data_IF_560879735233
#
_entry.id   IF_560879735233
#
_cell.length_a   1.000
_cell.length_b   1.000
_cell.length_c   1.000
_cell.angle_alpha   90.00
_cell.angle_beta   90.00
_cell.angle_gamma   90.00
#
_symmetry.space_group_name_H-M   'P 1'
#
loop_
_entity.id
_entity.type
_entity.pdbx_description
1 polymer ?
#
# COMPACT_ATOMS: atom_id res chain seq x y z
N UNK A 1 9.22 -29.32 31.85
CA UNK A 1 7.83 -27.85 32.84
C UNK A 1 7.66 -29.17 33.54
N UNK A 2 6.94 -30.81 33.57
CA UNK A 2 6.35 -31.25 34.31
C UNK A 2 7.14 -31.28 35.89
N UNK A 3 8.24 -31.86 35.82
CA UNK A 3 9.53 -32.16 36.89
C UNK A 3 9.39 -30.73 37.70
N UNK A 4 9.29 -29.62 37.00
CA UNK A 4 9.84 -28.24 37.56
C UNK A 4 8.49 -28.13 38.28
N UNK A 5 7.04 -28.08 38.15
CA UNK A 5 5.94 -27.80 38.88
C UNK A 5 5.33 -28.32 39.14
N UNK A 6 5.37 -30.08 39.41
CA UNK A 6 4.90 -31.05 39.85
C UNK A 6 3.95 -31.55 39.48
N UNK A 7 3.43 -31.74 38.08
CA UNK A 7 2.11 -31.79 37.15
C UNK A 7 2.78 -32.76 35.89
N UNK A 8 1.29 -33.59 35.99
CA UNK A 8 1.77 -34.38 34.52
C UNK A 8 0.67 -33.84 33.64
N UNK A 9 1.18 -33.83 32.11
CA UNK A 9 0.29 -34.06 31.40
C UNK A 9 0.00 -35.69 30.91
N UNK A 10 -1.61 -36.05 30.92
CA UNK A 10 -2.06 -37.11 30.11
C UNK A 10 -1.39 -37.43 28.93
N UNK A 11 -0.40 -38.62 28.26
CA UNK A 11 -0.22 -38.64 27.08
C UNK A 11 0.89 -38.02 26.67
N UNK A 12 1.89 -37.34 27.53
CA UNK A 12 3.25 -36.64 27.55
C UNK A 12 3.68 -37.43 26.51
N UNK A 13 3.97 -36.90 25.28
CA UNK A 13 5.59 -37.50 23.94
C UNK A 13 4.84 -38.74 23.46
N UNK A 14 3.81 -39.31 23.61
CA UNK A 14 3.75 -41.03 23.42
C UNK A 14 2.70 -41.48 21.97
N UNK A 15 1.94 -40.51 22.09
CA UNK A 15 1.03 -40.67 21.17
C UNK A 15 0.33 -39.20 20.42
N UNK A 16 0.11 -38.80 19.38
CA UNK A 16 0.15 -37.35 18.71
C UNK A 16 -1.18 -38.21 18.72
N UNK A 17 -2.60 -37.52 19.33
CA UNK A 17 -4.07 -37.57 18.57
C UNK A 17 -4.32 -37.62 17.00
N UNK A 18 -4.62 -38.64 16.78
CA UNK A 18 -4.62 -38.69 15.49
C UNK A 18 -5.88 -37.50 14.81
N UNK A 19 -6.86 -37.47 15.20
CA UNK A 19 -7.65 -36.95 14.74
C UNK A 19 -7.48 -35.11 15.23
N UNK A 20 -8.53 -34.44 14.62
CA UNK A 20 -8.24 -32.93 14.99
C UNK A 20 -8.78 -32.95 16.50
N UNK A 21 -10.55 -33.22 16.49
CA UNK A 21 -10.71 -33.17 17.58
C UNK A 21 -10.10 -33.29 18.56
N UNK A 22 -9.17 -34.76 18.82
CA UNK A 22 -8.58 -35.48 19.77
C UNK A 22 -7.68 -34.24 20.36
N UNK A 23 -6.96 -33.98 18.67
CA UNK A 23 -5.65 -32.68 19.09
C UNK A 23 -6.24 -31.81 19.77
N UNK A 24 -7.77 -30.96 19.51
CA UNK A 24 -8.24 -30.18 20.15
C UNK A 24 -8.62 -29.99 21.74
N UNK A 25 -8.77 -31.29 21.65
CA UNK A 25 -9.17 -31.73 23.34
C UNK A 25 -7.87 -31.98 24.11
N UNK A 26 -7.00 -32.38 23.70
CA UNK A 26 -5.81 -32.51 23.93
C UNK A 26 -4.78 -31.68 24.67
N UNK A 27 -5.32 -30.44 23.52
CA UNK A 27 -4.47 -28.95 23.73
C UNK A 27 -5.15 -28.42 24.91
N UNK A 28 -6.65 -28.26 24.81
CA UNK A 28 -7.22 -28.06 25.96
C UNK A 28 -7.00 -28.38 27.28
N UNK A 29 -6.51 -29.58 27.30
CA UNK A 29 -6.27 -30.84 28.85
C UNK A 29 -5.30 -29.77 29.27
N UNK A 30 -3.86 -29.94 28.29
CA UNK A 30 -3.12 -29.34 28.60
C UNK A 30 -2.59 -27.65 29.49
N UNK A 31 -3.37 -27.01 28.16
CA UNK A 31 -3.88 -25.96 28.36
C UNK A 31 -4.24 -25.74 29.84
N UNK A 32 -5.27 -26.19 30.33
CA UNK A 32 -6.11 -26.49 31.78
C UNK A 32 -4.99 -26.94 32.57
N UNK A 33 -4.16 -27.61 32.35
CA UNK A 33 -3.25 -28.18 33.58
C UNK A 33 -2.14 -27.06 34.44
N UNK A 34 -1.37 -26.67 32.67
CA UNK A 34 -0.43 -25.54 32.45
C UNK A 34 -0.96 -24.48 33.63
N UNK A 35 -2.70 -23.76 33.44
CA UNK A 35 -3.46 -22.71 34.56
C UNK A 35 -3.58 -23.56 36.03
N UNK A 36 -3.53 -24.76 35.88
CA UNK A 36 -3.66 -25.33 37.13
C UNK A 36 -2.39 -24.94 38.19
N UNK A 37 -1.14 -24.46 37.18
CA UNK A 37 -0.16 -24.15 38.15
C UNK A 37 -0.07 -23.15 38.58
N UNK A 38 -0.64 -21.90 38.30
CA UNK A 38 -1.13 -20.27 38.13
C UNK A 38 -1.81 -20.54 39.32
N UNK A 39 -2.88 -21.62 39.48
CA UNK A 39 -4.13 -21.33 40.77
C UNK A 39 -3.78 -22.03 41.78
N UNK A 40 -2.97 -22.51 41.68
CA UNK A 40 -2.78 -23.73 42.72
C UNK A 40 -1.16 -22.73 43.58
N UNK A 41 -0.88 -21.76 42.85
CA UNK A 41 0.20 -20.73 43.00
C UNK A 41 -0.31 -19.54 43.99
N UNK A 42 -1.02 -19.09 44.73
CA UNK A 42 -1.48 -17.90 45.40
C UNK A 42 -0.32 -16.82 45.60
N UNK A 43 0.87 -16.88 45.96
CA UNK A 43 1.98 -15.74 45.43
C UNK A 43 1.86 -15.11 44.15
N UNK A 44 2.26 -16.19 43.13
CA UNK A 44 1.77 -15.73 41.60
C UNK A 44 0.57 -15.29 41.46
N UNK A 45 -0.41 -15.58 41.76
CA UNK A 45 -1.86 -14.71 41.45
C UNK A 45 -2.00 -13.55 42.36
N UNK A 46 -0.99 -13.23 43.33
CA UNK A 46 -1.15 -12.50 44.05
C UNK A 46 -0.50 -11.19 43.30
N UNK A 47 1.38 -11.64 43.01
CA UNK A 47 2.14 -10.87 42.35
C UNK A 47 1.47 -10.72 40.61
N UNK A 48 1.25 -11.09 39.71
CA UNK A 48 -0.12 -10.66 38.80
C UNK A 48 -1.12 -9.90 39.09
N UNK A 49 -2.17 -9.95 39.55
CA UNK A 49 -2.53 -9.44 40.26
C UNK A 49 -2.48 -7.48 40.35
N UNK A 50 -1.20 -7.42 41.51
CA UNK A 50 -1.04 -6.51 41.79
C UNK A 50 -0.38 -5.90 41.03
N UNK A 51 0.55 -6.40 39.99
CA UNK A 51 0.90 -5.63 38.83
C UNK A 51 -0.12 -5.49 38.02
N UNK A 52 -1.26 -5.51 37.56
CA UNK A 52 -1.99 -5.11 36.53
C UNK A 52 -2.96 -4.34 37.21
N UNK A 53 -2.72 -4.26 38.66
CA UNK A 53 -3.66 -3.07 39.13
C UNK A 53 -2.15 -2.21 39.35
N UNK A 54 -1.03 -2.15 39.14
CA UNK A 54 -0.68 -0.95 39.32
C UNK A 54 -0.44 -0.80 37.53
N UNK A 55 -0.68 -1.05 36.45
CA UNK A 55 -0.77 -1.04 35.34
C UNK A 55 -1.93 -0.36 35.05
N UNK A 56 -2.95 -0.81 35.83
CA UNK A 56 -4.32 0.24 35.49
C UNK A 56 -4.02 1.71 36.06
N UNK A 57 -3.15 1.37 37.35
CA UNK A 57 -3.12 2.87 38.27
C UNK A 57 -2.16 3.55 37.48
N UNK A 58 -1.34 3.06 36.30
CA UNK A 58 -0.69 4.14 35.73
C UNK A 58 -1.29 4.66 34.71
N UNK A 59 -2.27 4.42 34.07
CA UNK A 59 -2.96 4.81 32.99
C UNK A 59 -3.84 6.18 33.34
N UNK A 60 -3.32 7.71 32.51
CA UNK A 60 -3.72 8.32 32.92
C UNK A 60 -5.70 8.57 33.29
N UNK A 61 -5.97 9.39 34.12
CA UNK A 61 -7.02 9.74 34.60
C UNK A 61 -7.99 11.02 33.87
N UNK A 62 -7.25 11.62 33.22
CA UNK A 62 -7.76 12.84 32.29
C UNK A 62 -7.81 12.39 31.10
N UNK A 63 -7.71 11.12 30.38
CA UNK A 63 -7.87 11.01 28.96
C UNK A 63 -9.51 10.82 29.31
N UNK A 64 -10.22 11.92 27.93
CA UNK A 64 -11.46 11.49 27.46
C UNK A 64 -11.69 10.19 27.13
N UNK A 65 -12.65 9.61 27.81
CA UNK A 65 -12.92 8.04 27.44
C UNK A 65 -13.53 8.11 25.98
N UNK A 66 -12.81 7.24 25.55
CA UNK A 66 -13.11 6.79 23.78
C UNK A 66 -14.44 5.84 23.82
N UNK A 67 -15.67 6.07 23.50
CA UNK A 67 -16.39 5.08 23.44
C UNK A 67 -16.34 4.15 21.95
N UNK A 68 -15.49 3.43 21.91
CA UNK A 68 -14.89 2.72 21.09
C UNK A 68 -16.19 1.65 20.59
N UNK A 69 -16.77 1.42 21.72
CA UNK A 69 -17.66 -0.01 21.64
C UNK A 69 -19.16 0.33 21.13
N UNK A 70 -19.89 2.46 21.09
CA UNK A 70 -20.63 2.83 20.64
C UNK A 70 -20.92 3.14 18.80
N UNK A 71 -19.68 2.83 18.89
CA UNK A 71 -19.64 3.51 17.34
C UNK A 71 -17.97 2.96 16.70
N UNK A 72 -18.61 2.98 14.82
CA UNK A 72 -17.33 2.04 14.16
C UNK A 72 -17.34 3.33 13.17
N UNK A 73 -16.29 3.79 12.86
CA UNK A 73 -15.69 4.75 11.49
C UNK A 73 -16.07 3.81 10.64
N UNK A 74 -15.61 2.30 10.70
CA UNK A 74 -15.16 1.72 9.30
C UNK A 74 -16.81 1.54 8.44
N UNK A 75 -17.92 1.51 9.24
CA UNK A 75 -19.02 1.36 8.51
C UNK A 75 -19.71 2.41 7.84
N UNK A 76 -18.81 4.07 8.18
CA UNK A 76 -19.44 4.97 7.77
C UNK A 76 -18.59 5.21 6.17
N UNK A 77 -19.86 4.70 5.08
CA UNK A 77 -19.55 5.42 3.80
C UNK A 77 -18.96 6.49 3.81
N UNK A 78 -19.50 7.52 3.78
CA UNK A 78 -18.83 9.27 3.73
C UNK A 78 -17.12 8.66 3.92
N UNK A 79 -16.36 8.23 4.82
CA UNK A 79 -14.87 7.96 4.88
C UNK A 79 -14.31 7.50 3.80
N UNK A 80 -14.89 6.85 2.25
CA UNK A 80 -14.68 5.86 1.53
C UNK A 80 -15.78 6.60 0.20
N UNK A 81 -16.12 7.16 0.20
CA UNK A 81 -17.09 7.20 -1.02
C UNK A 81 -16.33 8.86 -1.88
N UNK A 82 -15.19 8.63 -2.41
CA UNK A 82 -14.56 9.52 -3.14
C UNK A 82 -14.90 10.56 -3.99
N UNK A 83 -16.16 9.91 -4.53
CA UNK A 83 -17.21 10.77 -5.86
C UNK A 83 -17.38 11.84 -4.69
N UNK A 84 -17.54 12.30 -3.69
CA UNK A 84 -18.39 13.42 -2.55
C UNK A 84 -16.83 13.68 -1.75
N UNK A 85 -15.46 13.15 -1.90
CA UNK A 85 -14.52 14.28 -1.28
C UNK A 85 -14.53 15.50 -1.28
N UNK A 86 -14.18 16.14 -0.51
CA UNK A 86 -14.47 17.84 -0.48
C UNK A 86 -13.17 18.24 -1.75
N UNK A 87 -13.47 19.14 -2.58
CA UNK A 87 -12.59 19.73 -3.41
C UNK A 87 -11.14 20.08 -2.89
N UNK A 88 -11.21 20.75 -1.62
CA UNK A 88 -9.71 20.61 -1.37
C UNK A 88 -8.86 19.27 -1.08
N UNK A 89 -9.02 18.10 -0.90
CA UNK A 89 -8.14 17.68 -1.19
C UNK A 89 -7.49 17.22 -2.34
N UNK A 90 -8.35 17.25 -3.69
CA UNK A 90 -7.72 17.51 -4.94
C UNK A 90 -7.05 18.85 -5.19
N UNK A 91 -6.05 18.88 -6.33
CA UNK A 91 -5.29 19.81 -6.75
C UNK A 91 -5.44 20.40 -7.96
N UNK A 92 -5.82 21.56 -8.37
CA UNK A 92 -6.05 22.52 -9.68
C UNK A 92 -5.16 21.78 -10.93
N UNK A 93 -5.26 21.46 -12.09
CA UNK A 93 -4.71 21.08 -13.07
C UNK A 93 -3.48 22.76 -13.35
N UNK A 94 -2.37 21.85 -13.64
CA UNK A 94 -0.88 22.92 -13.75
C UNK A 94 -0.12 23.39 -12.19
N UNK A 95 -0.92 22.60 -11.30
CA UNK A 95 -0.47 22.80 -9.41
C UNK A 95 0.75 21.79 -9.69
N UNK A 96 2.02 22.48 -9.72
CA UNK A 96 2.92 21.60 -8.93
C UNK A 96 3.24 20.86 -7.80
N UNK A 97 2.86 20.14 -7.52
CA UNK A 97 2.59 18.77 -6.40
C UNK A 97 3.29 17.62 -6.00
N UNK A 98 3.76 16.72 -4.95
CA UNK A 98 4.33 15.46 -5.05
C UNK A 98 2.89 14.88 -4.99
N UNK A 99 2.59 13.46 -5.23
CA UNK A 99 1.74 12.42 -5.02
C UNK A 99 1.73 12.55 -3.30
N UNK A 100 2.62 12.61 -2.72
CA UNK A 100 2.26 12.21 -1.33
C UNK A 100 1.49 13.15 -0.44
N UNK A 101 1.45 14.80 -1.14
CA UNK A 101 1.19 15.68 -0.48
C UNK A 101 -0.80 15.14 -0.42
N UNK A 102 -0.99 14.55 -1.81
CA UNK A 102 -2.54 13.86 -1.84
C UNK A 102 -2.88 12.75 -0.80
N UNK A 103 -2.10 12.00 -0.35
CA UNK A 103 -1.97 11.27 0.79
C UNK A 103 -2.31 12.02 1.62
N UNK A 104 -1.28 12.96 2.22
CA UNK A 104 -1.24 13.89 3.18
C UNK A 104 -3.16 13.98 3.78
N UNK A 105 -3.34 14.62 2.34
CA UNK A 105 -4.52 15.89 2.32
C UNK A 105 -5.85 14.65 2.74
N UNK A 106 -5.95 13.63 2.16
CA UNK A 106 -7.10 12.26 2.25
C UNK A 106 -6.67 11.52 3.47
N UNK A 107 -5.58 11.51 4.19
CA UNK A 107 -5.46 10.75 5.40
C UNK A 107 -6.03 11.91 6.41
N UNK A 108 -5.27 13.28 6.69
CA UNK A 108 -5.94 14.24 7.40
C UNK A 108 -7.45 14.76 7.68
N UNK A 109 -8.35 14.79 6.07
CA UNK A 109 -9.68 14.09 6.24
C UNK A 109 -10.29 12.87 7.08
N UNK A 110 -9.91 11.94 6.59
CA UNK A 110 -10.57 10.76 6.99
C UNK A 110 -10.06 10.75 8.75
N UNK A 111 -9.36 11.44 9.36
CA UNK A 111 -9.20 11.25 10.92
C UNK A 111 -9.50 12.57 11.01
N UNK A 112 -9.97 13.25 10.71
CA UNK A 112 -10.64 14.86 11.02
C UNK A 112 -12.10 14.42 11.33
N UNK A 113 -12.82 14.16 10.33
CA UNK A 113 -13.99 13.17 9.71
C UNK A 113 -14.45 12.33 10.99
N UNK A 114 -13.63 11.49 10.71
CA UNK A 114 -13.62 10.02 12.62
C UNK A 114 -13.92 11.11 13.76
N UNK A 115 -12.66 11.62 13.63
CA UNK A 115 -12.83 13.06 15.22
C UNK A 115 -14.14 13.33 15.15
N UNK A 116 -14.44 13.75 14.40
CA UNK A 116 -15.54 15.03 14.75
C UNK A 116 -17.06 14.13 14.79
N UNK A 117 -16.86 13.25 14.29
CA UNK A 117 -18.36 12.40 13.99
C UNK A 117 -18.35 11.04 15.16
N UNK A 118 -16.91 10.78 15.32
CA UNK A 118 -17.41 9.37 16.14
C UNK A 118 -16.21 9.76 17.65
N UNK A 119 -15.66 10.88 17.91
CA UNK A 119 -15.14 11.14 18.90
C UNK A 119 -13.39 10.79 19.35
N UNK A 120 -13.04 9.77 17.53
CA UNK A 120 -11.60 9.50 17.35
C UNK A 120 -11.56 9.09 16.61
N UNK A 121 -9.51 9.12 16.19
CA UNK A 121 -9.69 8.41 15.16
C UNK A 121 -9.73 7.48 14.37
N UNK A 122 -9.81 7.34 13.06
CA UNK A 122 -9.66 5.74 12.42
C UNK A 122 -8.24 5.18 12.14
N UNK A 123 -7.22 6.55 11.91
CA UNK A 123 -6.17 5.48 11.88
C UNK A 123 -4.79 5.92 12.69
N UNK A 124 -4.48 4.83 13.22
CA UNK A 124 -3.08 5.37 14.05
C UNK A 124 -1.92 5.12 13.16
N UNK A 125 -0.95 6.19 13.48
CA UNK A 125 0.20 5.74 12.92
C UNK A 125 1.59 5.96 13.18
N UNK A 126 2.81 5.55 12.32
CA UNK A 126 3.55 5.69 13.02
C UNK A 126 4.88 6.09 12.02
N UNK A 127 5.97 6.83 12.21
CA UNK A 127 7.08 6.22 10.87
C UNK A 127 8.25 6.11 11.65
N UNK A 128 9.16 5.11 10.55
CA UNK A 128 10.70 4.60 11.23
C UNK A 128 11.63 5.83 10.69
N UNK A 129 10.85 6.98 9.98
CA UNK A 129 11.83 7.79 9.70
C UNK A 129 10.87 8.93 9.73
N UNK A 130 11.11 10.29 9.25
CA UNK A 130 10.69 11.52 9.69
C UNK A 130 8.83 11.25 8.94
N UNK A 131 8.23 11.39 9.42
CA UNK A 131 6.69 11.41 9.31
C UNK A 131 6.44 12.97 8.45
N UNK A 132 7.23 14.03 8.43
CA UNK A 132 6.85 14.48 7.77
C UNK A 132 7.40 14.26 6.06
N UNK A 133 8.48 14.09 5.98
CA UNK A 133 8.80 13.63 4.67
C UNK A 133 7.93 12.39 3.97
N UNK A 134 7.41 11.27 4.52
CA UNK A 134 6.62 10.14 4.16
C UNK A 134 4.94 10.80 4.10
N UNK A 135 4.90 12.22 4.24
CA UNK A 135 3.39 12.80 4.72
C UNK A 135 2.54 12.20 5.40
N UNK A 136 2.66 11.16 6.40
CA UNK A 136 2.08 9.99 7.22
C UNK A 136 2.04 11.02 8.45
N UNK A 137 2.17 12.06 8.32
CA UNK A 137 1.46 13.45 9.70
C UNK A 137 0.29 13.59 9.41
N UNK A 138 0.13 13.87 7.88
CA UNK A 138 -1.63 13.81 7.44
C UNK A 138 -2.36 12.94 8.34
N UNK A 139 -2.59 12.38 8.95
CA UNK A 139 -3.25 11.50 9.95
C UNK A 139 -3.31 12.36 11.20
N UNK A 140 -2.37 13.00 11.71
CA UNK A 140 -2.60 14.00 12.88
C UNK A 140 -2.80 15.33 12.79
N UNK A 141 -3.05 15.91 11.93
CA UNK A 141 -2.98 17.14 11.37
C UNK A 141 -4.66 17.73 12.15
N UNK A 142 -4.08 18.54 13.03
CA UNK A 142 -5.26 19.40 13.88
C UNK A 142 -5.80 18.29 15.34
N UNK A 143 -4.66 17.73 15.35
CA UNK A 143 -4.21 17.25 16.57
C UNK A 143 -3.34 17.37 17.71
N UNK A 144 -3.27 19.50 17.86
CA UNK A 144 -2.29 19.63 18.53
C UNK A 144 -1.01 19.54 17.79
N UNK A 145 0.05 20.45 18.02
CA UNK A 145 1.43 19.89 18.18
C UNK A 145 2.52 20.12 18.51
N UNK A 146 3.48 19.63 18.59
CA UNK A 146 4.75 19.18 18.55
C UNK A 146 5.09 19.04 17.24
N UNK A 147 6.08 19.83 17.68
CA UNK A 147 7.11 20.25 15.69
C UNK A 147 6.73 20.68 14.91
N UNK A 148 5.27 21.58 14.94
CA UNK A 148 4.23 21.14 13.94
C UNK A 148 3.56 19.97 12.96
N UNK A 149 3.95 18.60 13.74
CA UNK A 149 3.78 17.22 13.13
C UNK A 149 2.55 16.68 14.16
N UNK A 150 2.04 17.23 14.84
CA UNK A 150 0.52 16.95 15.92
C UNK A 150 0.84 15.57 16.49
N UNK A 151 2.48 15.11 16.81
CA UNK A 151 2.74 13.98 17.47
C UNK A 151 1.91 13.76 18.87
N UNK A 152 1.64 12.71 19.21
CA UNK A 152 1.46 12.28 20.71
C UNK A 152 2.41 12.36 21.32
N UNK A 153 2.58 13.09 22.55
CA UNK A 153 3.11 13.23 23.92
C UNK A 153 2.04 12.89 25.50
N UNK A 154 2.70 12.14 26.15
CA UNK A 154 1.62 11.69 27.02
C UNK A 154 1.33 12.81 28.53
N UNK A 155 1.67 14.28 28.25
CA UNK A 155 1.27 14.87 29.06
C UNK A 155 0.86 16.01 27.96
N UNK A 156 1.09 16.37 26.88
CA UNK A 156 0.72 17.40 26.41
C UNK A 156 -0.09 17.08 25.04
N UNK A 157 -0.31 15.87 24.40
CA UNK A 157 -0.73 15.49 23.32
C UNK A 157 -1.30 13.78 23.31
N UNK A 158 -1.87 13.47 23.88
CA UNK A 158 -2.23 12.60 24.43
C UNK A 158 -3.53 11.80 23.69
N UNK A 159 -3.89 12.51 22.84
CA UNK A 159 -4.77 12.29 21.61
C UNK A 159 -4.51 11.83 20.08
N UNK A 160 -3.11 12.62 20.14
CA UNK A 160 -2.78 12.29 18.77
C UNK A 160 -2.65 10.55 18.12
N UNK A 161 -3.02 10.32 16.75
CA UNK A 161 -2.95 9.20 16.47
C UNK A 161 -1.47 9.06 16.16
N UNK A 162 -1.00 9.85 15.91
CA UNK A 162 0.81 9.82 15.35
C UNK A 162 1.85 9.59 16.45
N UNK A 163 2.18 8.51 16.63
CA UNK A 163 3.00 7.79 17.82
C UNK A 163 4.15 8.25 17.56
N UNK A 164 5.21 9.08 18.21
CA UNK A 164 6.44 9.23 17.97
C UNK A 164 7.53 7.92 18.38
N UNK A 165 8.18 8.05 17.19
CA UNK A 165 8.99 6.22 17.07
C UNK A 165 10.30 6.52 16.48
N UNK A 166 11.47 5.98 16.94
CA UNK A 166 12.91 5.99 16.18
C UNK A 166 13.11 5.18 15.17
N UNK A 167 13.88 5.26 14.15
CA UNK A 167 14.61 4.38 12.64
C UNK A 167 14.01 3.19 13.03
N UNK A 168 12.86 2.42 13.12
CA UNK A 168 12.47 1.16 13.89
C UNK A 168 11.38 0.64 12.87
N UNK A 169 11.82 0.51 11.38
CA UNK A 169 10.72 -0.30 10.27
C UNK A 169 9.97 -1.59 11.21
N UNK A 170 10.55 -2.27 11.36
CA UNK A 170 10.33 -3.76 12.08
C UNK A 170 9.59 -3.82 12.86
N UNK A 171 9.80 -2.69 14.17
CA UNK A 171 8.98 -2.42 15.74
C UNK A 171 7.29 -1.69 14.98
N UNK A 172 7.91 -0.72 14.75
CA UNK A 172 6.60 0.31 14.15
C UNK A 172 5.71 -0.62 12.99
N UNK A 173 5.99 -1.73 12.38
CA UNK A 173 4.97 -2.74 11.69
C UNK A 173 4.49 -3.64 12.35
N UNK A 174 4.97 -4.19 13.19
CA UNK A 174 5.03 -4.71 14.52
C UNK A 174 4.11 -4.40 15.38
N UNK A 175 4.06 -2.74 15.77
CA UNK A 175 3.01 -2.03 16.65
C UNK A 175 1.66 -2.25 16.40
N UNK A 176 2.26 -1.74 14.60
CA UNK A 176 0.38 -1.16 14.00
C UNK A 176 -0.16 -2.54 13.66
N UNK A 177 0.46 -3.82 13.06
CA UNK A 177 0.19 -5.29 12.64
C UNK A 177 -0.70 -5.14 14.28
N UNK A 178 -0.12 -5.51 15.71
CA UNK A 178 -0.61 -5.85 16.74
C UNK A 178 -1.70 -4.99 16.99
N UNK A 179 -2.21 -3.88 17.13
CA UNK A 179 -3.04 -2.40 17.07
C UNK A 179 -3.91 -3.26 15.65
N UNK A 180 -4.12 -3.17 14.72
CA UNK A 180 -4.77 -3.77 13.81
C UNK A 180 -5.61 -5.42 14.17
N UNK A 181 -5.07 -5.46 15.32
CA UNK A 181 -5.59 -7.42 15.51
C UNK A 181 -6.55 -6.87 16.55
N UNK A 182 -6.87 -6.02 17.56
CA UNK A 182 -7.14 -5.47 19.02
C UNK A 182 -8.58 -5.04 17.92
N UNK A 183 -9.86 -6.18 18.27
CA UNK A 183 -10.93 -5.77 18.34
C UNK A 183 -12.20 -5.57 19.33
N UNK A 184 -12.73 -4.59 19.16
CA UNK A 184 -13.65 -3.76 20.41
C UNK A 184 -15.21 -4.21 20.01
N UNK A 185 -15.53 -5.02 19.00
CA UNK A 185 -16.96 -5.54 18.79
C UNK A 185 -17.33 -6.11 19.67
N UNK A 186 -18.70 -6.32 19.62
CA UNK A 186 -19.27 -7.44 21.18
C UNK A 186 -18.85 -8.65 20.08
N UNK A 187 -19.64 -8.70 18.85
CA UNK A 187 -19.64 -10.05 17.97
C UNK A 187 -18.25 -9.54 16.99
N UNK A 188 -17.24 -10.30 17.93
CA UNK A 188 -15.91 -9.93 17.64
C UNK A 188 -15.51 -11.18 15.91
N UNK A 189 -16.45 -12.19 16.55
CA UNK A 189 -16.17 -13.11 14.76
C UNK A 189 -17.06 -12.78 13.82
N UNK A 190 -17.70 -11.65 13.93
CA UNK A 190 -18.52 -11.40 12.37
C UNK A 190 -18.17 -10.00 11.99
N UNK A 191 -17.97 -8.98 13.10
CA UNK A 191 -17.55 -7.51 12.45
C UNK A 191 -15.86 -7.29 13.18
N UNK A 192 -15.86 -6.24 12.50
CA UNK A 192 -14.38 -5.50 13.40
C UNK A 192 -14.42 -4.27 14.03
N UNK A 193 -14.36 -3.23 14.78
CA UNK A 193 -13.89 -2.22 15.53
C UNK A 193 -13.00 -2.22 16.08
N UNK A 194 -12.30 -1.01 15.44
CA UNK A 194 -10.68 -1.10 16.07
C UNK A 194 -9.99 0.46 15.15
N UNK A 195 -8.75 0.00 15.34
CA UNK A 195 -8.08 1.14 14.54
C UNK A 195 -7.33 0.57 13.05
N UNK A 196 -7.50 1.14 12.20
CA UNK A 196 -6.26 0.53 11.33
C UNK A 196 -4.93 1.36 11.42
N UNK A 197 -4.07 0.37 11.29
CA UNK A 197 -2.53 0.57 11.80
C UNK A 197 -1.79 1.31 10.11
N UNK A 198 -0.95 1.95 10.71
CA UNK A 198 -0.58 2.99 9.55
C UNK A 198 0.77 3.05 9.84
N UNK A 199 1.78 2.82 8.81
CA UNK A 199 3.07 2.76 9.10
C UNK A 199 3.92 3.30 7.80
N UNK A 200 5.14 4.10 8.18
CA UNK A 200 5.85 4.68 7.17
C UNK A 200 7.43 4.55 7.04
N UNK A 201 7.85 4.11 5.88
CA UNK A 201 9.51 4.30 5.99
C UNK A 201 9.40 4.79 4.21
N UNK A 202 11.17 5.35 3.97
CA UNK A 202 11.04 5.41 2.94
C UNK A 202 11.24 4.17 1.56
N UNK A 203 11.27 4.04 0.81
CA UNK A 203 10.75 2.95 -0.66
C UNK A 203 11.95 2.02 -0.34
N UNK A 204 13.20 2.65 -0.20
CA UNK A 204 14.11 1.13 0.07
C UNK A 204 14.05 0.74 1.26
N UNK A 205 14.09 0.85 1.87
CA UNK A 205 13.78 0.37 3.54
C UNK A 205 12.56 -0.67 3.60
N UNK A 206 11.54 -0.31 2.58
CA UNK A 206 10.08 -1.21 3.03
C UNK A 206 10.36 -2.51 3.44
N UNK A 207 11.46 -2.84 3.05
CA UNK A 207 11.84 -5.01 3.25
C UNK A 207 11.77 -4.79 4.24
N UNK A 208 12.30 -3.91 5.13
CA UNK A 208 12.71 -4.03 6.67
C UNK A 208 11.00 -4.68 7.69
N UNK A 209 10.40 -4.16 6.69
CA UNK A 209 8.76 -4.39 7.26
C UNK A 209 8.26 -5.98 7.36
N UNK A 210 8.57 -6.38 6.40
CA UNK A 210 8.22 -7.52 5.76
C UNK A 210 7.24 -8.73 6.85
N UNK A 211 8.85 -8.88 7.64
CA UNK A 211 8.25 -9.91 8.63
C UNK A 211 6.88 -9.93 9.52
N UNK A 212 7.22 -8.52 10.13
CA UNK A 212 5.82 -8.38 11.26
C UNK A 212 4.17 -8.29 10.33
N UNK A 213 4.37 -8.06 8.80
CA UNK A 213 3.24 -7.83 7.97
C UNK A 213 3.25 -8.98 7.42
N UNK A 214 3.68 -9.83 7.53
CA UNK A 214 3.66 -11.33 6.69
C UNK A 214 2.92 -12.36 7.91
N UNK A 215 3.78 -11.96 9.13
CA UNK A 215 2.82 -12.51 10.20
C UNK A 215 1.49 -11.95 10.60
N UNK A 216 0.85 -10.59 10.25
CA UNK A 216 -0.39 -9.95 9.85
C UNK A 216 -1.09 -10.31 9.38
N UNK A 217 -0.86 -10.77 8.13
CA UNK A 217 -1.37 -11.36 6.50
C UNK A 217 -1.67 -12.60 7.19
N UNK A 218 -0.99 -13.80 7.79
CA UNK A 218 -1.11 -14.83 8.45
C UNK A 218 -2.22 -14.90 9.28
N UNK A 219 -2.36 -13.75 10.22
CA UNK A 219 -3.30 -13.70 11.18
C UNK A 219 -4.46 -13.52 10.80
N UNK A 220 -4.91 -12.60 9.56
CA UNK A 220 -5.92 -12.31 8.55
C UNK A 220 -6.25 -13.76 8.65
N UNK A 221 -5.69 -14.73 7.59
CA UNK A 221 -6.01 -15.29 7.12
C UNK A 221 -7.10 -16.66 7.95
N UNK A 222 -6.05 -17.31 9.02
CA UNK A 222 -6.30 -18.00 9.63
C UNK A 222 -6.89 -17.60 11.03
N UNK A 223 -7.07 -16.50 11.91
CA UNK A 223 -8.05 -15.96 13.44
C UNK A 223 -9.59 -16.20 12.80
N UNK A 224 -10.43 -16.76 13.67
CA UNK A 224 -11.84 -16.57 13.51
C UNK A 224 -11.85 -15.30 14.27
N UNK A 225 -11.61 -14.73 15.12
CA UNK A 225 -11.99 -13.37 15.28
C UNK A 225 -11.35 -12.48 14.03
N UNK A 226 -12.34 -11.37 13.80
CA UNK A 226 -12.04 -10.72 12.95
C UNK A 226 -11.26 -9.52 13.19
N UNK A 227 -10.26 -9.01 12.01
CA UNK A 227 -8.87 -7.94 12.59
C UNK A 227 -9.07 -7.31 11.24
N UNK A 228 -8.79 -6.09 11.88
CA UNK A 228 -8.77 -4.69 10.89
C UNK A 228 -7.56 -4.72 9.14
N UNK A 229 -7.42 -3.66 9.42
CA UNK A 229 -6.54 -3.26 8.03
C UNK A 229 -5.22 -2.60 8.45
N UNK A 230 -4.47 -2.98 7.71
CA UNK A 230 -2.68 -2.52 7.55
C UNK A 230 -2.75 -1.05 6.30
N UNK A 231 -2.28 -0.28 6.73
CA UNK A 231 -1.82 0.35 5.50
C UNK A 231 -0.10 0.65 5.65
N UNK A 232 -0.06 0.13 4.56
CA UNK A 232 1.87 0.22 4.21
C UNK A 232 2.34 1.44 3.40
N UNK A 233 3.19 2.34 3.89
CA UNK A 233 3.52 3.98 2.98
C UNK A 233 5.07 3.44 2.71
N UNK A 234 4.70 3.43 1.37
CA UNK A 234 6.74 3.54 1.38
C UNK A 234 6.88 4.78 0.50
N UNK A 235 7.20 5.79 1.21
CA UNK A 235 7.10 7.14 1.09
C UNK A 235 7.74 7.24 -0.26
N UNK A 236 9.24 6.74 -0.62
CA UNK A 236 10.29 7.24 -1.79
C UNK A 236 9.95 6.10 -2.46
N UNK A 237 9.16 5.74 -3.78
CA UNK A 237 9.61 4.74 -4.79
C UNK A 237 9.62 5.40 -6.04
N UNK A 238 10.81 4.46 -6.71
CA UNK A 238 11.20 4.99 -7.93
C UNK A 238 12.45 5.71 -7.98
N UNK A 239 12.94 5.97 -9.28
CA UNK A 239 14.67 6.34 -9.55
C UNK A 239 14.84 8.03 -9.10
N UNK A 240 13.27 8.90 -9.15
CA UNK A 240 13.84 10.03 -8.92
C UNK A 240 14.03 10.54 -7.46
N UNK A 241 13.74 9.33 -6.87
CA UNK A 241 13.77 9.58 -5.06
C UNK A 241 15.27 9.57 -4.35
N UNK A 242 16.13 9.50 -5.79
CA UNK A 242 17.78 9.26 -5.19
C UNK A 242 18.26 10.68 -5.43
N UNK A 243 17.70 11.27 -5.59
CA UNK A 243 17.74 13.43 -5.55
C UNK A 243 18.24 13.67 -3.98
N UNK A 244 17.22 13.01 -3.27
CA UNK A 244 17.49 13.40 -2.08
C UNK A 244 18.65 12.43 -1.23
N UNK A 245 19.15 11.43 -1.47
CA UNK A 245 19.87 10.33 -1.26
C UNK A 245 19.94 9.34 -1.98
N UNK A 246 21.53 9.26 -2.29
CA UNK A 246 21.62 7.99 -3.24
C UNK A 246 21.09 6.49 -2.48
N UNK A 247 20.67 6.15 -1.55
CA UNK A 247 20.57 5.37 -0.45
C UNK A 247 19.05 5.24 -0.73
N UNK A 248 18.06 6.52 -1.23
CA UNK A 248 16.77 6.49 -1.28
C UNK A 248 16.70 6.26 -2.90
N UNK A 249 17.10 5.47 -3.47
CA UNK A 249 17.20 4.85 -5.14
C UNK A 249 15.86 3.84 -4.71
N UNK A 250 14.49 4.01 -4.50
CA UNK A 250 13.48 2.70 -4.63
C UNK A 250 13.14 1.96 -5.74
N UNK A 251 13.54 1.59 -7.12
CA UNK A 251 13.02 1.09 -7.75
C UNK A 251 12.78 0.11 -7.49
N UNK A 252 13.41 -0.91 -6.66
CA UNK A 252 12.99 -2.19 -5.91
C UNK A 252 11.89 -2.11 -5.00
N UNK A 253 11.52 -1.58 -4.20
CA UNK A 253 10.71 -1.10 -2.94
C UNK A 253 9.31 -1.70 -3.34
N UNK A 254 8.27 -1.70 -4.58
CA UNK A 254 7.49 -2.54 -4.41
C UNK A 254 7.89 -4.13 -4.53
N UNK A 255 8.77 -4.89 -5.28
CA UNK A 255 8.65 -6.66 -4.96
C UNK A 255 8.36 -6.76 -3.81
N UNK A 256 8.80 -6.32 -2.38
CA UNK A 256 8.65 -7.08 -1.31
C UNK A 256 7.54 -6.68 -1.06
N UNK A 257 6.11 -5.89 -1.72
CA UNK A 257 5.09 -5.56 -0.96
C UNK A 257 4.34 -6.95 -1.90
N UNK A 258 4.85 -7.70 -3.46
CA UNK A 258 4.33 -8.33 -3.60
C UNK A 258 4.57 -10.10 -3.42
N UNK A 259 5.35 -10.05 -2.51
CA UNK A 259 5.69 -11.36 -1.30
C UNK A 259 4.53 -11.76 -0.77
N UNK A 260 3.39 -11.78 -1.34
CA UNK A 260 2.23 -12.42 -0.27
C UNK A 260 1.13 -12.90 -0.73
N UNK A 261 0.23 -13.79 -0.67
CA UNK A 261 -0.76 -14.75 -1.88
C UNK A 261 -1.07 -13.28 -2.33
N UNK A 262 -1.60 -13.49 -3.41
CA UNK A 262 -3.16 -13.00 -3.95
C UNK A 262 -4.33 -13.17 -2.77
N UNK A 263 -4.37 -11.99 -2.83
CA UNK A 263 -5.83 -11.57 -1.91
C UNK A 263 -5.42 -11.19 -0.58
N UNK A 264 -4.36 -10.97 -0.36
CA UNK A 264 -3.48 -10.28 0.64
C UNK A 264 -3.51 -8.86 1.13
N UNK A 265 -2.97 -8.61 -0.28
CA UNK A 265 -2.47 -6.90 -0.45
C UNK A 265 -2.86 -6.16 -1.58
N UNK A 266 -3.12 -4.96 -1.38
CA UNK A 266 -3.37 -4.43 -2.51
C UNK A 266 -2.22 -3.66 -2.87
N UNK A 267 -1.75 -3.45 -3.72
CA UNK A 267 -0.44 -2.16 -4.49
C UNK A 267 -0.92 -1.24 -4.68
N UNK A 268 -0.94 -0.39 -4.67
CA UNK A 268 -1.21 1.13 -5.14
C UNK A 268 -0.24 2.33 -5.56
N UNK A 269 0.13 2.45 -6.96
CA UNK A 269 0.94 3.10 -7.67
C UNK A 269 0.29 4.58 -8.16
N UNK A 270 -0.54 5.47 -7.71
CA UNK A 270 -0.83 6.67 -7.98
C UNK A 270 -0.10 7.04 -8.47
N UNK A 271 0.13 7.69 -10.19
CA UNK A 271 1.55 8.58 -10.38
C UNK A 271 1.00 10.10 -10.10
N UNK A 272 0.16 10.53 -9.62
CA UNK A 272 0.19 11.96 -9.36
C UNK A 272 -0.87 12.33 -8.27
N UNK A 273 -1.11 13.62 -8.24
CA UNK A 273 -1.97 14.05 -6.45
C UNK A 273 -3.18 13.25 -6.22
N UNK A 274 -3.61 13.60 -7.78
CA UNK A 274 -5.27 13.41 -7.22
C UNK A 274 -5.67 11.97 -7.82
N UNK A 275 -4.83 11.05 -8.14
CA UNK A 275 -5.20 9.53 -8.31
C UNK A 275 -5.11 8.93 -6.77
N UNK A 276 -4.51 9.48 -5.66
CA UNK A 276 -4.15 8.83 -4.51
C UNK A 276 -5.49 8.97 -3.72
N UNK A 277 -6.50 9.61 -3.27
CA UNK A 277 -7.56 9.51 -2.90
C UNK A 277 -8.96 8.60 -3.26
N UNK A 278 -9.04 8.20 -4.20
CA UNK A 278 -9.81 7.30 -4.85
C UNK A 278 -9.46 6.26 -5.21
N UNK A 279 -8.38 5.75 -5.19
CA UNK A 279 -7.27 4.45 -5.56
C UNK A 279 -7.23 3.97 -3.89
N UNK A 280 -6.88 4.45 -2.90
CA UNK A 280 -6.88 4.16 -1.65
C UNK A 280 -7.98 3.80 -0.74
N UNK A 281 -9.31 4.98 -1.26
CA UNK A 281 -10.70 4.68 -1.09
C UNK A 281 -11.09 3.14 -1.16
N UNK A 282 -10.48 3.16 -2.73
CA UNK A 282 -11.28 1.73 -3.58
C UNK A 282 -10.68 0.41 -2.86
N UNK A 283 -9.48 0.43 -2.57
CA UNK A 283 -8.43 -0.46 -1.67
C UNK A 283 -9.14 -0.15 -0.13
N UNK A 284 -9.45 0.64 0.27
CA UNK A 284 -9.93 -0.02 1.81
C UNK A 284 -11.50 -0.51 2.09
N UNK A 285 -12.12 0.09 0.23
CA UNK A 285 -13.39 -0.21 0.60
C UNK A 285 -14.16 -2.21 -0.05
N UNK A 286 -12.64 -2.59 0.02
CA UNK A 286 -12.27 -4.21 -0.44
C UNK A 286 -12.25 -5.01 0.86
N UNK A 287 -12.03 -6.25 0.79
CA UNK A 287 -11.82 -7.23 2.17
C UNK A 287 -10.18 -7.42 2.32
N UNK A 288 -9.59 -7.27 1.21
CA UNK A 288 -7.94 -7.20 1.40
C UNK A 288 -7.70 -6.40 2.84
N UNK A 289 -6.94 -7.23 3.53
CA UNK A 289 -6.45 -6.69 4.95
C UNK A 289 -5.03 -5.79 4.75
N UNK A 290 -4.78 -6.05 3.67
CA UNK A 290 -3.20 -5.05 3.71
C UNK A 290 -3.63 -3.81 2.22
N UNK A 291 -2.98 -3.12 2.30
CA UNK A 291 -3.00 -2.09 1.49
C UNK A 291 -1.36 -1.20 1.74
N UNK A 292 -0.89 -1.37 0.01
CA UNK A 292 0.61 -1.17 0.14
C UNK A 292 0.51 0.35 -0.90
N UNK A 293 0.82 1.39 -0.20
CA UNK A 293 0.68 2.66 -1.02
C UNK A 293 2.55 3.41 -1.05
N UNK A 294 2.56 3.20 -2.82
CA UNK A 294 3.61 3.65 -2.84
C UNK A 294 3.81 5.21 -3.83
N UNK A 295 4.65 5.88 -3.18
CA UNK A 295 4.64 7.44 -3.47
C UNK A 295 5.58 7.53 -3.80
N UNK A 296 5.90 8.89 -4.23
CA UNK A 296 7.28 9.70 -4.69
C UNK A 296 7.38 10.95 -4.01
N UNK A 297 8.33 11.89 -4.04
CA UNK A 297 8.94 12.97 -3.30
C UNK A 297 9.14 14.05 -4.29
N UNK A 298 9.40 14.19 -5.50
CA UNK A 298 9.75 14.99 -6.30
C UNK A 298 8.06 15.55 -6.95
N UNK A 299 8.05 16.78 -6.81
CA UNK A 299 6.83 17.67 -7.43
C UNK A 299 6.61 17.39 -9.00
N UNK A 300 5.51 16.95 -9.26
CA UNK A 300 4.87 16.85 -10.98
C UNK A 300 3.88 17.90 -11.05
N UNK A 301 3.35 18.90 -12.28
CA UNK A 301 2.50 19.25 -12.61
C UNK A 301 1.12 18.52 -13.01
N UNK A 302 0.06 18.81 -11.71
CA UNK A 302 -1.75 17.78 -12.12
C UNK A 302 -1.97 18.05 -13.71
N UNK A 303 -2.01 17.33 -14.72
CA UNK A 303 -2.28 16.92 -15.54
C UNK A 303 -3.97 17.78 -16.24
N UNK A 304 -3.85 18.83 -16.81
CA UNK A 304 -5.15 19.21 -17.30
C UNK A 304 -5.71 17.92 -18.52
N UNK A 305 -6.63 17.17 -17.47
CA UNK A 305 -7.00 15.67 -18.17
C UNK A 305 -8.19 16.35 -19.42
N UNK A 306 -8.71 16.53 -19.37
CA UNK A 306 -10.18 17.46 -19.84
C UNK A 306 -9.42 17.67 -21.28
N UNK A 307 -8.81 18.64 -21.31
CA UNK A 307 -7.72 19.07 -22.07
C UNK A 307 -6.66 18.32 -23.15
N UNK A 308 -6.54 17.10 -22.19
CA UNK A 308 -5.25 16.28 -22.53
C UNK A 308 -6.43 15.01 -23.47
N UNK A 309 -7.54 14.46 -23.11
CA UNK A 309 -8.65 13.52 -23.39
C UNK A 309 -7.98 12.40 -22.38
N UNK A 310 -7.50 12.99 -21.44
CA UNK A 310 -6.95 11.79 -20.50
C UNK A 310 -8.33 11.42 -19.05
N UNK A 311 -9.09 10.27 -18.99
CA UNK A 311 -9.98 9.49 -18.26
C UNK A 311 -9.78 10.26 -17.04
N UNK A 312 -10.86 10.14 -16.17
CA UNK A 312 -10.65 10.78 -14.54
C UNK A 312 -9.17 10.55 -13.90
N UNK A 313 -9.19 11.43 -13.17
CA UNK A 313 -8.32 10.89 -12.05
C UNK A 313 -9.15 9.73 -10.78
N UNK A 314 -10.89 9.81 -11.00
CA UNK A 314 -11.20 8.81 -10.10
C UNK A 314 -11.24 7.60 -10.43
N UNK A 315 -10.84 7.66 -11.79
CA UNK A 315 -11.09 6.20 -12.26
C UNK A 315 -9.51 5.42 -11.76
N UNK A 316 -8.65 5.79 -11.16
CA UNK A 316 -7.19 5.22 -10.31
C UNK A 316 -8.22 4.19 -9.74
N UNK A 317 -9.53 4.15 -8.98
CA UNK A 317 -10.26 3.38 -7.89
C UNK A 317 -10.06 2.06 -8.48
N UNK A 318 -10.28 2.07 -10.16
CA UNK A 318 -10.42 0.92 -11.09
C UNK A 318 -9.08 0.10 -10.99
N UNK A 319 -7.75 0.69 -10.69
CA UNK A 319 -6.56 -0.19 -10.58
C UNK A 319 -6.02 0.32 -12.60
N UNK A 320 -6.80 0.35 -13.14
CA UNK A 320 -6.07 0.91 -14.30
C UNK A 320 -7.16 1.39 -15.04
N UNK A 321 -6.31 2.79 -16.11
CA UNK A 321 -7.27 3.56 -16.84
C UNK A 321 -6.74 4.15 -18.11
N UNK A 322 -7.62 4.74 -19.21
CA UNK A 322 -6.60 5.24 -20.45
C UNK A 322 -6.19 6.92 -20.30
N UNK A 323 -5.02 6.80 -20.37
CA UNK A 323 -4.07 8.26 -20.83
C UNK A 323 -4.87 8.54 -22.00
N UNK A 324 -4.69 7.60 -23.59
CA UNK A 324 -5.14 7.83 -24.60
C UNK A 324 -5.79 6.24 -25.03
N UNK A 325 -6.29 6.21 -26.18
CA UNK A 325 -7.22 5.52 -26.74
C UNK A 325 -6.72 5.46 -28.17
N UNK A 326 -6.62 4.35 -28.78
CA UNK A 326 -6.23 4.83 -30.79
C UNK A 326 -7.34 5.55 -31.35
N UNK A 327 -6.58 6.05 -32.52
CA UNK A 327 -7.30 6.83 -33.68
C UNK A 327 -7.51 5.89 -34.70
N UNK A 328 -8.21 6.42 -35.72
CA UNK A 328 -8.96 6.18 -37.05
C UNK A 328 -7.70 4.98 -37.50
N UNK A 329 -6.49 5.62 -37.30
CA UNK A 329 -5.25 4.98 -37.93
C UNK A 329 -4.97 3.52 -37.63
N UNK A 330 -4.06 2.50 -38.69
CA UNK A 330 -3.81 1.51 -38.46
C UNK A 330 -3.61 1.33 -36.40
N UNK A 331 -3.50 0.51 -35.78
CA UNK A 331 -3.14 0.08 -34.38
C UNK A 331 -1.52 -0.29 -34.29
N UNK A 332 -1.19 0.33 -33.31
CA UNK A 332 0.35 -0.11 -32.83
C UNK A 332 0.83 -0.64 -32.06
N UNK A 333 -0.23 -1.10 -31.03
CA UNK A 333 -0.22 -1.71 -29.55
C UNK A 333 0.08 -0.88 -28.49
N UNK A 334 0.08 -1.34 -28.11
CA UNK A 334 -0.25 -0.94 -26.17
C UNK A 334 1.23 -0.38 -25.27
N UNK A 335 0.85 0.96 -24.91
CA UNK A 335 2.30 1.16 -23.98
C UNK A 335 1.21 1.35 -22.77
N UNK A 336 1.38 0.35 -21.98
CA UNK A 336 1.24 0.26 -20.38
C UNK A 336 2.29 1.59 -19.41
N UNK A 337 2.17 2.61 -18.77
CA UNK A 337 2.65 3.20 -17.91
C UNK A 337 2.51 2.60 -16.57
N UNK A 338 3.61 3.25 -15.40
CA UNK A 338 3.40 2.91 -14.10
C UNK A 338 4.16 3.89 -13.38
N UNK A 339 4.15 4.52 -12.65
CA UNK A 339 4.63 5.18 -11.17
C UNK A 339 4.84 6.75 -12.08
N UNK A 340 5.46 7.76 -10.83
CA UNK A 340 5.49 8.57 -11.32
C UNK A 340 6.25 9.39 -12.59
N UNK A 341 7.54 9.79 -12.45
CA UNK A 341 8.30 9.86 -13.35
C UNK A 341 7.98 9.58 -14.82
N UNK A 342 7.81 8.32 -14.84
CA UNK A 342 7.56 6.97 -16.49
C UNK A 342 5.94 7.97 -17.16
N UNK A 343 4.95 7.99 -16.24
CA UNK A 343 3.99 8.18 -16.69
C UNK A 343 3.67 10.22 -16.70
N UNK A 344 4.39 10.53 -15.86
CA UNK A 344 4.62 12.05 -16.35
C UNK A 344 5.40 12.24 -17.35
N UNK A 345 6.19 11.84 -17.72
CA UNK A 345 7.69 11.54 -18.85
C UNK A 345 6.41 11.22 -20.43
N UNK A 346 5.43 9.96 -20.35
CA UNK A 346 4.75 10.06 -21.45
C UNK A 346 3.46 10.91 -21.68
N UNK A 347 2.89 11.31 -20.03
CA UNK A 347 1.93 12.66 -20.35
C UNK A 347 2.59 13.92 -21.22
N UNK A 348 3.81 14.05 -20.81
CA UNK A 348 4.70 15.33 -21.13
C UNK A 348 4.91 15.72 -22.85
N UNK A 349 5.12 14.15 -23.50
CA UNK A 349 5.16 13.99 -24.82
C UNK A 349 4.12 13.23 -25.70
N UNK A 350 2.91 13.48 -24.77
CA UNK A 350 1.88 12.96 -25.72
C UNK A 350 1.37 13.04 -27.00
N UNK A 351 1.30 14.81 -27.36
CA UNK A 351 1.33 14.91 -28.60
C UNK A 351 2.44 14.80 -29.74
N UNK A 352 3.41 14.77 -29.00
CA UNK A 352 4.78 13.63 -30.18
C UNK A 352 4.19 12.44 -30.29
N UNK A 353 3.92 11.78 -29.58
CA UNK A 353 3.67 10.33 -29.49
C UNK A 353 2.16 10.48 -30.48
N UNK A 354 1.32 11.33 -30.24
CA UNK A 354 0.46 11.19 -31.14
C UNK A 354 0.31 11.34 -32.19
N UNK A 355 1.40 12.49 -32.42
CA UNK A 355 1.44 12.96 -33.99
C UNK A 355 2.39 11.70 -35.18
N UNK A 356 2.55 10.47 -34.15
CA UNK A 356 3.80 9.87 -35.00
C UNK A 356 2.89 8.64 -35.14
N UNK A 357 2.44 7.86 -33.92
CA UNK A 357 2.20 6.60 -33.72
C UNK A 357 0.86 6.53 -33.10
N UNK A 358 0.14 5.55 -33.31
CA UNK A 358 -1.50 5.33 -33.21
C UNK A 358 -1.19 4.15 -31.95
N UNK A 359 -0.47 4.52 -30.66
CA UNK A 359 -0.39 3.67 -29.98
C UNK A 359 -1.80 4.18 -28.95
N UNK A 360 -2.19 3.09 -27.94
CA UNK A 360 -3.17 2.88 -27.09
C UNK A 360 -1.80 2.90 -25.86
N UNK A 361 -2.63 3.91 -24.76
CA UNK A 361 -1.70 4.26 -23.71
C UNK A 361 -2.64 3.92 -22.20
N UNK A 362 -2.15 2.92 -21.75
CA UNK A 362 -2.65 2.44 -20.00
C UNK A 362 -2.21 2.84 -18.87
N UNK A 363 -2.57 3.53 -18.13
CA UNK A 363 -1.92 3.70 -16.54
C UNK A 363 -2.54 2.37 -15.75
N UNK A 364 -1.06 2.13 -15.22
CA UNK A 364 -1.13 1.18 -14.32
C UNK A 364 -1.28 1.18 -12.99
N UNK A 365 -2.19 1.43 -12.23
CA UNK A 365 -1.96 2.49 -10.94
C UNK A 365 -2.31 0.92 -9.51
N UNK A 366 -3.12 -0.23 -10.08
CA UNK A 366 -3.27 -1.06 -9.04
C UNK A 366 -3.91 -2.82 -9.80
N UNK A 367 -2.88 -3.65 -9.98
CA UNK A 367 -2.73 -4.61 -10.75
C UNK A 367 -4.44 -5.59 -10.10
N UNK A 368 -4.42 -5.53 -8.49
CA UNK A 368 -5.44 -6.43 -7.68
C UNK A 368 -6.63 -5.55 -8.03
N UNK A 369 -6.77 -3.86 -7.76
CA UNK A 369 -8.14 -3.51 -7.83
C UNK A 369 -8.42 -3.35 -9.34
N UNK A 370 -7.62 -3.49 -10.35
CA UNK A 370 -7.94 -4.26 -12.32
C UNK A 370 -8.23 -5.40 -12.56
N UNK A 371 -7.97 -6.25 -11.54
CA UNK A 371 -8.50 -7.74 -11.57
C UNK A 371 -9.78 -7.53 -10.69
N UNK A 372 -10.27 -6.88 -10.14
CA UNK A 372 -11.70 -6.61 -9.31
C UNK A 372 -12.71 -6.26 -10.15
N UNK A 373 -12.22 -5.58 -11.44
CA UNK A 373 -13.40 -4.80 -12.19
C UNK A 373 -13.99 -6.09 -13.12
N UNK A 374 -15.51 -5.52 -13.59
CA UNK A 374 -15.72 -6.71 -14.57
C UNK A 374 -14.82 -6.98 -15.77
N UNK A 375 -15.00 -8.10 -16.06
CA UNK A 375 -14.75 -8.62 -17.61
C UNK A 375 -14.84 -7.10 -18.67
N UNK A 376 -15.83 -7.27 -18.76
CA UNK A 376 -16.14 -5.65 -19.36
C UNK A 376 -15.63 -4.48 -19.70
N UNK A 377 -15.06 -4.18 -18.28
CA UNK A 377 -14.23 -3.31 -17.87
C UNK A 377 -12.78 -3.47 -18.06
N UNK A 378 -12.37 -4.25 -18.00
CA UNK A 378 -10.75 -4.71 -18.23
C UNK A 378 -10.33 -4.83 -19.70
N UNK A 379 -11.76 -5.57 -20.53
CA UNK A 379 -11.33 -5.81 -21.87
C UNK A 379 -11.15 -4.26 -22.68
N UNK A 380 -12.14 -3.75 -22.13
CA UNK A 380 -12.30 -2.00 -23.03
C UNK A 380 -11.09 -0.98 -22.04
N UNK A 381 -10.26 -1.65 -21.66
CA UNK A 381 -8.90 -0.73 -21.34
C UNK A 381 -8.28 -1.30 -21.91
N UNK A 382 -7.59 -2.93 -21.83
CA UNK A 382 -6.77 -3.14 -22.56
C UNK A 382 -7.25 -4.56 -22.76
N UNK A 383 -7.49 -5.31 -24.12
CA UNK A 383 -7.64 -6.92 -24.38
C UNK A 383 -6.59 -7.85 -24.68
N UNK A 384 -7.15 -8.82 -23.92
CA UNK A 384 -5.88 -10.13 -24.13
C UNK A 384 -5.28 -9.75 -25.57
N UNK A 385 -5.66 -9.71 -26.38
CA UNK A 385 -4.68 -9.69 -27.75
C UNK A 385 -3.96 -8.25 -28.07
N UNK A 386 -4.19 -7.26 -27.59
CA UNK A 386 -3.83 -6.04 -27.26
C UNK A 386 -2.97 -6.17 -25.78
N UNK A 387 -3.32 -6.78 -25.17
CA UNK A 387 -2.06 -6.99 -23.88
C UNK A 387 -0.99 -7.69 -24.55
N UNK A 388 -0.94 -8.95 -25.36
CA UNK A 388 -0.12 -9.81 -25.84
C UNK A 388 0.81 -8.68 -26.87
N UNK A 389 0.59 -7.63 -27.34
CA UNK A 389 0.84 -6.49 -28.48
C UNK A 389 1.65 -5.27 -27.16
N UNK A 390 2.21 -5.62 -26.23
CA UNK A 390 2.21 -4.24 -25.41
C UNK A 390 3.60 -4.05 -25.24
N UNK A 391 4.49 -2.92 -24.80
CA UNK A 391 5.39 -2.88 -23.94
C UNK A 391 5.18 -1.79 -23.11
N UNK A 392 6.04 -1.74 -21.76
CA UNK A 392 6.25 -1.09 -20.95
C UNK A 392 6.69 0.17 -20.32
N UNK A 393 6.27 1.01 -19.59
CA UNK A 393 7.77 2.25 -19.14
C UNK A 393 7.06 1.93 -17.68
N UNK A 394 8.32 1.97 -17.26
CA UNK A 394 7.78 2.11 -15.59
C UNK A 394 9.08 3.07 -14.95
N UNK A 395 8.98 3.34 -14.23
CA UNK A 395 10.18 3.98 -12.12
C UNK A 395 10.17 2.52 -11.70
N UNK A 396 9.75 1.68 -12.24
CA UNK A 396 10.54 0.62 -10.70
C UNK A 396 11.28 -0.16 -11.90
N UNK A 397 11.74 -1.91 -11.14
CA UNK A 397 12.80 -2.62 -11.52
C UNK A 397 11.27 -3.63 -12.80
N UNK A 398 11.82 -3.82 -13.94
CA UNK A 398 11.14 -4.39 -14.52
C UNK A 398 10.22 -5.71 -14.23
N UNK A 399 11.00 -6.40 -13.47
CA UNK A 399 10.85 -7.49 -12.75
C UNK A 399 10.06 -6.77 -12.00
N UNK A 400 9.12 -6.37 -11.33
CA UNK A 400 8.37 -5.90 -10.82
C UNK A 400 6.80 -5.48 -11.39
N UNK A 401 7.04 -5.60 -12.77
CA UNK A 401 5.78 -5.30 -13.49
C UNK A 401 5.04 -6.59 -14.13
N UNK A 402 5.62 -7.51 -13.76
CA UNK A 402 5.50 -9.26 -13.91
C UNK A 402 3.97 -9.25 -14.10
N UNK A 403 3.30 -8.96 -13.80
CA UNK A 403 1.68 -8.98 -13.62
C UNK A 403 1.18 -8.08 -15.22
N UNK A 404 1.90 -7.17 -15.13
CA UNK A 404 1.56 -6.60 -16.65
C UNK A 404 2.29 -7.49 -17.78
N UNK A 405 3.49 -8.27 -17.74
CA UNK A 405 3.69 -8.34 -18.88
C UNK A 405 3.54 -10.02 -19.34
N UNK A 406 2.83 -10.21 -20.70
CA UNK A 406 2.32 -10.90 -20.96
C UNK A 406 2.76 -11.94 -21.69
N UNK A 407 3.65 -11.15 -22.34
CA UNK A 407 4.83 -12.17 -23.38
C UNK A 407 6.57 -11.57 -23.17
N UNK A 408 7.76 -12.77 -23.72
CA UNK A 408 8.80 -12.17 -23.79
C UNK A 408 9.28 -10.87 -24.25
N UNK A 409 7.92 -10.79 -25.58
CA UNK A 409 8.61 -9.36 -26.44
C UNK A 409 7.84 -8.55 -25.71
N UNK A 410 7.16 -8.19 -24.69
CA UNK A 410 6.92 -7.01 -23.72
C UNK A 410 7.94 -6.82 -23.04
N UNK A 411 8.75 -7.82 -22.66
CA UNK A 411 10.15 -7.37 -21.54
C UNK A 411 11.15 -6.34 -22.63
N UNK A 412 11.24 -7.44 -23.84
CA UNK A 412 12.18 -7.06 -24.77
C UNK A 412 11.98 -5.57 -25.27
N UNK A 413 10.87 -4.84 -25.14
CA UNK A 413 10.70 -3.43 -25.98
C UNK A 413 10.49 -2.34 -24.76
N UNK A 414 10.40 -2.70 -23.44
CA UNK A 414 9.76 -1.98 -22.24
C UNK A 414 11.46 -1.34 -21.73
N UNK A 415 11.11 -0.05 -21.14
CA UNK A 415 11.75 0.90 -20.77
C UNK A 415 11.39 0.81 -19.27
N UNK A 416 12.56 0.51 -18.43
CA UNK A 416 12.74 0.48 -17.09
C UNK A 416 14.22 0.59 -16.44
N UNK A 417 14.09 1.33 -15.28
CA UNK A 417 15.41 2.28 -14.55
C UNK A 417 16.70 0.83 -14.18
N UNK A 418 16.27 -0.07 -14.30
CA UNK A 418 17.07 -1.11 -13.86
C UNK A 418 18.06 -2.05 -15.37
N UNK A 419 18.09 -0.79 -16.43
CA UNK A 419 18.30 -1.53 -18.28
C UNK A 419 19.87 -1.77 -18.30
N UNK A 420 20.84 -1.64 -16.80
CA UNK A 420 21.85 -1.70 -17.27
C UNK A 420 22.16 -2.44 -15.53
N UNK A 421 21.33 -2.90 -14.93
CA UNK A 421 21.46 -3.69 -13.70
C UNK A 421 22.96 -2.47 -12.84
N UNK A 422 22.70 -1.44 -13.11
CA UNK A 422 23.35 -0.67 -11.78
C UNK A 422 22.71 0.40 -10.97
N UNK A 423 23.19 0.57 -9.79
CA UNK A 423 22.15 1.55 -8.71
C UNK A 423 22.56 2.96 -9.12
N UNK A 424 21.78 3.55 -9.17
CA UNK A 424 22.05 5.14 -9.47
C UNK A 424 22.86 5.68 -8.85
N UNK A 425 23.45 6.64 -8.61
CA UNK A 425 24.16 7.46 -8.00
C UNK A 425 22.94 8.53 -7.55
N UNK A 426 23.39 9.91 -6.52
CA UNK A 426 22.63 10.89 -6.29
C UNK A 426 22.86 12.17 -7.26
N UNK A 427 21.82 13.15 -7.63
CA UNK A 427 21.72 14.01 -8.25
C UNK A 427 20.85 14.74 -8.44
N UNK A 428 20.78 15.64 -9.70
CA UNK A 428 19.28 16.56 -9.80
C UNK A 428 18.14 15.32 -10.14
N UNK A 429 16.61 15.58 -10.09
CA UNK A 429 16.09 14.73 -10.69
C UNK A 429 15.97 14.50 -12.17
N UNK A 430 16.41 15.21 -12.72
CA UNK A 430 16.50 15.36 -14.26
C UNK A 430 17.69 14.31 -15.17
N UNK A 431 18.89 14.59 -14.33
CA UNK A 431 19.72 13.63 -14.05
C UNK A 431 19.81 12.47 -13.94
N UNK A 432 18.60 11.62 -12.87
CA UNK A 432 18.37 10.54 -12.85
C UNK A 432 17.35 9.99 -13.43
N UNK A 433 16.45 10.56 -14.24
CA UNK A 433 15.52 10.43 -14.65
C UNK A 433 16.09 10.00 -16.32
N UNK A 434 16.98 11.33 -16.96
CA UNK A 434 17.76 10.70 -17.49
C UNK A 434 19.07 9.78 -18.00
N UNK A 435 19.70 9.20 -16.72
CA UNK A 435 20.14 7.62 -16.49
C UNK A 435 19.38 6.76 -16.23
N UNK A 436 18.21 6.81 -16.00
CA UNK A 436 17.46 5.89 -15.73
C UNK A 436 16.43 5.46 -17.50
N UNK A 437 16.96 6.44 -17.84
CA UNK A 437 16.47 5.97 -19.64
C UNK A 437 14.98 6.11 -19.45
N UNK A 438 14.41 6.94 -18.35
CA UNK A 438 13.11 7.98 -18.76
C UNK A 438 12.57 9.20 -18.90
N UNK A 439 13.70 9.63 -19.43
CA UNK A 439 13.41 11.42 -20.16
C UNK A 439 13.01 11.15 -21.06
N UNK A 440 12.02 12.37 -21.91
CA UNK A 440 11.71 12.12 -23.09
C UNK A 440 12.34 11.78 -24.11
N UNK A 441 13.73 11.94 -24.51
CA UNK A 441 14.20 11.06 -25.66
C UNK A 441 14.25 9.54 -25.47
N UNK A 442 14.87 9.05 -24.71
CA UNK A 442 14.82 7.57 -24.54
C UNK A 442 13.34 7.08 -24.55
N UNK A 443 12.06 7.07 -23.64
CA UNK A 443 11.06 7.20 -24.07
C UNK A 443 10.47 6.91 -25.51
N UNK A 444 10.79 8.31 -26.26
CA UNK A 444 10.23 7.95 -27.70
C UNK A 444 11.52 7.12 -28.45
N UNK A 445 12.28 7.27 -28.22
CA UNK A 445 13.38 5.98 -28.91
C UNK A 445 12.78 4.64 -28.73
N UNK A 446 12.25 4.48 -27.91
CA UNK A 446 11.59 3.02 -27.08
C UNK A 446 10.35 2.77 -27.80
N UNK A 447 9.30 4.24 -28.06
CA UNK A 447 8.25 3.45 -28.44
C UNK A 447 8.37 4.04 -30.28
N UNK A 448 9.27 4.46 -30.65
CA UNK A 448 9.54 4.44 -32.22
C UNK A 448 10.33 3.07 -32.53
N UNK A 449 10.99 2.66 -31.80
CA UNK A 449 11.46 0.88 -32.06
C UNK A 449 10.04 -0.16 -32.35
N UNK A 450 9.37 0.10 -31.00
CA UNK A 450 8.11 -0.73 -31.04
C UNK A 450 7.20 -0.58 -31.61
N UNK A 451 7.00 0.45 -32.54
CA UNK A 451 5.85 0.65 -33.50
C UNK A 451 6.67 0.02 -34.73
N UNK A 452 7.95 0.61 -35.18
CA UNK A 452 8.64 0.30 -36.76
C UNK A 452 8.95 -1.25 -36.52
N UNK A 453 9.57 -1.82 -35.23
CA UNK A 453 9.07 -3.67 -35.72
C UNK A 453 8.18 -4.24 -35.00
N UNK A 454 6.67 -3.84 -35.38
CA UNK A 454 5.61 -4.39 -34.89
C UNK A 454 5.43 -5.62 -35.58
N UNK A 455 5.81 -5.36 -36.71
CA UNK A 455 5.82 -6.67 -37.76
C UNK A 455 6.31 -7.98 -37.67
N UNK A 456 7.53 -7.56 -37.53
CA UNK A 456 8.48 -8.75 -36.90
C UNK A 456 8.40 -9.17 -35.57
N UNK A 457 7.55 -8.17 -34.59
CA UNK A 457 7.10 -8.58 -33.18
C UNK A 457 5.89 -9.59 -33.88
N UNK A 458 5.13 -9.52 -34.25
CA UNK A 458 4.02 -9.87 -34.20
C UNK A 458 4.23 -11.16 -34.75
N UNK A 459 5.53 -11.69 -36.20
CA UNK A 459 5.57 -12.12 -36.89
C UNK A 459 6.37 -13.38 -35.57
N UNK A 460 6.95 -12.87 -34.58
CA UNK A 460 7.78 -14.14 -33.65
C UNK A 460 6.32 -14.57 -32.30
N UNK A 461 5.61 -13.65 -32.20
CA UNK A 461 4.19 -14.21 -31.52
C UNK A 461 3.68 -15.14 -32.12
N UNK A 462 3.34 -15.15 -33.53
CA UNK A 462 2.58 -16.15 -34.43
C UNK A 462 3.54 -17.08 -34.30
N UNK A 463 5.23 -17.49 -34.55
CA UNK A 463 5.55 -18.50 -34.33
C UNK A 463 6.16 -19.32 -33.23
N UNK A 464 5.82 -18.38 -32.35
CA UNK A 464 5.57 -19.42 -30.97
C UNK A 464 4.14 -19.96 -30.40
N UNK A 465 3.06 -19.38 -31.01
CA UNK A 465 1.95 -20.57 -31.06
C UNK A 465 2.43 -21.95 -31.57
N UNK A 466 1.77 -22.98 -30.66
CA UNK A 466 1.83 -24.00 -31.34
C UNK A 466 0.99 -24.80 -32.56
N UNK A 467 1.13 -24.91 -33.46
CA UNK A 467 -0.21 -25.36 -34.44
C UNK A 467 -0.63 -26.64 -34.19
#
# INVERSE_FOLDING_TARGET
>A
FEEKYDISFNNSGEVAAETREEQVTQAKNYFKTVISVMHNNQELVDYLADRLVELGDSVPTDIDECKITESNPLNDKEIFDFENYPDEIFAEPGTNIPNRVGFSKVASWINSHSRKKYGRPLFVAMSADLAGSTNISGFAKGWGDIEDLGMYDKITNTNSPLMPQGITEFANSGMMAGLSTVNFNNDTLQQYNGFIGSFSTYGSFSYLKYGAIRLFSQVAQDSQIKVGKLLWIAGHSGPETAEDSRTHFGIFAPGVTQLFPDGHIINLHPWEHNDVAPALAAAFSTDVPIVALHLTRPPIKVPDREKLGIASHLDASKGAYLIRDYDERPKEGVVIVRGTSSTNTVVSILDQISSKHNVKIVSAVSWELFQMQSEEYRESIISEVEWSDSMIVTNTGLRIMHNWISNRLVSEYSVSPDWDNNWRTGGSVDEIIDEAHLSPRWVLEAIDKFTSERNDRLSKLKANIPS
#
